data_IF_382141638551
#
_entry.id   IF_382141638551
#
_cell.length_a   1.000
_cell.length_b   1.000
_cell.length_c   1.000
_cell.angle_alpha   90.00
_cell.angle_beta   90.00
_cell.angle_gamma   90.00
#
_symmetry.space_group_name_H-M   'P 1'
#
loop_
_entity.id
_entity.type
_entity.pdbx_description
1 polymer ?
#
# COMPACT_ATOMS: atom_id res chain seq x y z
N UNK A 1 25.67 -34.11 -55.70
CA UNK A 1 25.81 -34.28 -54.15
C UNK A 1 25.33 -32.60 -53.32
N UNK A 2 26.36 -31.72 -54.43
CA UNK A 2 26.01 -30.43 -53.38
C UNK A 2 23.89 -30.01 -53.25
N UNK A 3 23.04 -30.27 -53.87
CA UNK A 3 22.17 -29.82 -53.47
C UNK A 3 21.64 -31.02 -52.42
N UNK A 4 21.67 -31.83 -52.20
CA UNK A 4 21.46 -32.80 -51.30
C UNK A 4 22.10 -32.43 -50.02
N UNK A 5 23.21 -31.71 -49.66
CA UNK A 5 23.90 -31.23 -48.82
C UNK A 5 23.39 -30.16 -48.19
N UNK A 6 22.88 -29.40 -49.06
CA UNK A 6 21.54 -27.79 -49.29
C UNK A 6 20.75 -28.19 -48.19
N UNK A 7 19.76 -28.69 -49.34
CA UNK A 7 18.35 -29.21 -48.48
C UNK A 7 18.50 -29.78 -47.00
N UNK A 8 19.78 -30.83 -46.90
CA UNK A 8 19.54 -31.60 -45.63
C UNK A 8 20.03 -30.97 -44.94
N UNK A 9 20.82 -29.47 -44.80
CA UNK A 9 21.25 -28.67 -44.07
C UNK A 9 20.20 -27.46 -43.67
N UNK A 10 19.23 -26.88 -44.75
CA UNK A 10 18.33 -26.53 -44.89
C UNK A 10 17.23 -26.91 -43.93
N UNK A 11 17.03 -28.27 -43.88
CA UNK A 11 15.96 -29.37 -43.08
C UNK A 11 16.18 -29.14 -41.46
N UNK A 12 17.34 -29.47 -41.05
CA UNK A 12 18.22 -29.49 -39.84
C UNK A 12 17.65 -28.12 -39.67
N UNK A 13 18.32 -27.31 -40.25
CA UNK A 13 18.39 -25.62 -39.78
C UNK A 13 16.92 -25.51 -39.35
N UNK A 14 15.49 -25.20 -40.20
CA UNK A 14 14.67 -25.21 -39.76
C UNK A 14 14.02 -25.65 -38.42
N UNK A 15 14.53 -26.82 -38.63
CA UNK A 15 14.02 -27.74 -36.83
C UNK A 15 14.51 -27.23 -35.74
N UNK A 16 15.80 -26.99 -36.27
CA UNK A 16 16.35 -25.90 -35.12
C UNK A 16 16.35 -24.56 -34.34
N UNK A 17 15.69 -24.12 -35.65
CA UNK A 17 15.11 -22.82 -35.58
C UNK A 17 13.65 -22.57 -35.10
N UNK A 18 12.99 -23.95 -35.38
CA UNK A 18 11.47 -23.73 -34.88
C UNK A 18 11.60 -24.07 -32.79
N UNK A 19 12.81 -25.41 -32.56
CA UNK A 19 13.02 -25.76 -31.22
C UNK A 19 13.44 -24.30 -30.54
N UNK A 20 14.21 -23.69 -31.28
CA UNK A 20 15.19 -22.50 -30.61
C UNK A 20 14.02 -21.04 -30.47
N UNK A 21 13.06 -21.15 -31.23
CA UNK A 21 12.21 -19.97 -31.25
C UNK A 21 10.78 -20.53 -30.70
N UNK A 22 10.65 -21.54 -31.30
CA UNK A 22 8.75 -22.20 -30.88
C UNK A 22 9.09 -22.54 -29.29
N UNK A 23 10.14 -23.48 -28.87
CA UNK A 23 9.68 -23.92 -27.64
C UNK A 23 9.23 -23.45 -26.59
N UNK A 24 10.45 -22.01 -26.37
CA UNK A 24 10.13 -20.89 -25.69
C UNK A 24 8.89 -20.42 -25.82
N UNK A 25 8.31 -19.90 -26.63
CA UNK A 25 6.71 -19.54 -26.86
C UNK A 25 5.82 -20.71 -26.21
N UNK A 26 6.10 -22.25 -26.01
CA UNK A 26 5.12 -23.24 -25.54
C UNK A 26 4.88 -23.18 -24.30
N UNK A 27 6.48 -22.99 -23.67
CA UNK A 27 6.80 -22.63 -22.17
C UNK A 27 5.82 -21.50 -21.52
N UNK A 28 5.28 -20.39 -22.58
CA UNK A 28 5.13 -19.32 -21.43
C UNK A 28 4.13 -19.54 -20.60
N UNK A 29 4.30 -19.32 -19.06
CA UNK A 29 2.75 -19.38 -18.19
C UNK A 29 1.61 -18.57 -18.68
N UNK A 30 0.64 -19.03 -18.69
CA UNK A 30 -0.82 -18.16 -18.97
C UNK A 30 -0.47 -17.13 -17.95
N UNK A 31 -0.85 -16.00 -18.66
CA UNK A 31 -1.15 -15.22 -17.99
C UNK A 31 -2.05 -15.36 -16.75
N UNK A 32 -2.06 -15.07 -15.56
CA UNK A 32 -2.99 -15.37 -13.92
C UNK A 32 -4.31 -14.90 -14.63
N UNK A 33 -5.35 -15.77 -14.96
CA UNK A 33 -6.55 -15.24 -15.25
C UNK A 33 -6.61 -14.29 -14.42
N UNK A 34 -7.44 -13.27 -14.55
CA UNK A 34 -7.87 -12.50 -13.20
C UNK A 34 -8.98 -13.08 -12.58
N UNK A 35 -9.05 -14.15 -11.54
CA UNK A 35 -10.41 -14.89 -10.88
C UNK A 35 -10.72 -13.66 -9.59
N UNK A 36 -11.76 -12.82 -10.09
CA UNK A 36 -12.58 -12.00 -9.20
C UNK A 36 -12.75 -12.61 -8.16
N UNK A 37 -11.76 -12.01 -6.78
CA UNK A 37 -12.21 -12.69 -5.68
C UNK A 37 -13.37 -11.57 -5.10
N UNK A 38 -14.71 -12.04 -4.79
CA UNK A 38 -16.00 -11.48 -4.19
C UNK A 38 -15.09 -11.37 -2.55
N UNK A 39 -15.23 -10.33 -1.92
CA UNK A 39 -14.84 -10.62 -0.75
C UNK A 39 -16.03 -9.81 -0.02
N UNK A 40 -16.65 -10.08 1.00
CA UNK A 40 -17.50 -9.32 1.55
C UNK A 40 -16.96 -8.75 2.85
N UNK A 41 -17.75 -7.82 3.26
CA UNK A 41 -16.68 -6.98 4.29
C UNK A 41 -17.64 -6.89 5.35
N UNK A 42 -17.40 -7.57 6.54
CA UNK A 42 -18.21 -7.99 7.38
C UNK A 42 -17.16 -7.13 8.39
N UNK A 43 -18.68 -5.62 9.22
CA UNK A 43 -18.67 -5.24 10.13
C UNK A 43 -17.72 -6.17 11.33
N UNK A 44 -16.70 -5.48 11.63
CA UNK A 44 -15.77 -6.03 13.05
C UNK A 44 -16.67 -6.00 14.20
N UNK A 45 -17.83 -5.07 14.26
CA UNK A 45 -18.66 -4.92 15.86
C UNK A 45 -19.53 -5.73 15.72
N UNK A 46 -19.62 -7.10 14.44
CA UNK A 46 -20.80 -7.87 14.81
C UNK A 46 -20.39 -9.48 15.52
N UNK A 47 -18.49 -9.07 15.29
CA UNK A 47 -17.93 -10.45 15.54
C UNK A 47 -16.91 -10.31 16.74
N UNK A 48 -17.12 -9.01 17.53
CA UNK A 48 -15.67 -8.70 18.31
C UNK A 48 -17.11 -7.82 19.79
N UNK A 49 -17.36 -8.82 20.86
CA UNK A 49 -18.09 -8.44 21.89
C UNK A 49 -16.77 -8.00 22.70
N UNK A 50 -15.38 -6.82 21.92
CA UNK A 50 -14.38 -5.79 22.92
C UNK A 50 -15.46 -5.03 23.68
N UNK A 51 -15.46 -5.27 25.25
CA UNK A 51 -16.10 -4.03 25.61
C UNK A 51 -16.10 -2.90 25.37
N UNK A 52 -16.86 -1.94 25.19
CA UNK A 52 -16.24 -0.53 24.63
C UNK A 52 -16.12 0.07 26.12
N UNK A 53 -14.74 0.24 26.05
CA UNK A 53 -13.92 1.22 27.10
C UNK A 53 -14.75 2.34 26.47
N UNK A 54 -15.82 2.75 27.33
CA UNK A 54 -15.71 4.27 27.42
C UNK A 54 -14.58 5.34 27.51
N UNK A 55 -14.44 5.77 26.67
CA UNK A 55 -13.71 7.34 27.18
C UNK A 55 -13.53 7.94 28.34
N UNK A 56 -12.61 8.32 28.89
CA UNK A 56 -12.64 8.95 30.06
C UNK A 56 -12.89 9.91 30.05
N UNK A 57 -13.92 10.91 30.51
CA UNK A 57 -14.01 12.40 30.26
C UNK A 57 -12.75 12.74 30.57
N UNK A 58 -12.49 13.90 29.58
CA UNK A 58 -11.05 15.07 29.52
C UNK A 58 -10.90 15.87 30.90
N UNK A 59 -9.94 15.81 31.58
CA UNK A 59 -9.65 16.77 32.72
C UNK A 59 -10.09 18.31 32.24
N UNK A 60 -10.70 18.91 33.48
CA UNK A 60 -11.36 20.23 33.16
C UNK A 60 -10.34 21.07 33.87
N UNK A 61 -9.88 22.18 32.54
CA UNK A 61 -9.25 23.02 32.88
C UNK A 61 -8.80 24.01 34.15
N UNK A 62 -8.28 23.80 34.47
CA UNK A 62 -7.87 24.32 36.33
C UNK A 62 -7.93 26.02 35.57
N UNK A 63 -8.17 27.12 36.55
CA UNK A 63 -8.69 28.39 36.17
C UNK A 63 -7.35 29.10 36.65
N UNK A 64 -6.82 29.79 35.42
CA UNK A 64 -5.58 30.30 35.20
C UNK A 64 -5.60 31.47 36.92
N UNK A 65 -5.22 31.57 37.21
CA UNK A 65 -4.79 32.37 38.61
C UNK A 65 -4.54 33.76 37.77
N UNK A 66 -5.38 34.73 37.96
CA UNK A 66 -5.03 35.87 37.10
C UNK A 66 -4.00 36.67 38.38
N UNK A 67 -2.92 36.93 37.65
CA UNK A 67 -1.77 37.73 38.18
C UNK A 67 -1.97 39.05 38.17
N UNK A 68 -2.28 39.47 39.48
CA UNK A 68 -2.60 41.02 39.83
C UNK A 68 -1.69 41.94 39.62
N UNK A 69 -2.17 42.86 38.42
CA UNK A 69 -1.51 44.04 37.47
C UNK A 69 -0.57 44.55 38.58
N UNK A 70 0.12 45.27 39.17
CA UNK A 70 0.75 45.96 40.06
C UNK A 70 -0.09 47.33 39.48
N UNK A 71 -0.63 48.29 40.52
CA UNK A 71 -0.72 49.61 40.21
C UNK A 71 0.55 50.51 39.89
N UNK A 72 0.76 51.51 39.61
CA UNK A 72 1.50 52.37 39.33
C UNK A 72 2.07 53.11 40.63
N UNK A 73 2.52 53.74 40.97
CA UNK A 73 2.46 54.32 42.69
C UNK A 73 2.07 55.97 42.05
N UNK A 74 1.58 56.47 43.32
CA UNK A 74 1.04 57.81 43.49
C UNK A 74 1.91 58.99 43.32
N UNK A 75 1.42 60.18 42.82
CA UNK A 75 2.40 61.46 42.07
C UNK A 75 2.61 61.98 43.45
N UNK A 76 4.00 62.01 43.94
CA UNK A 76 3.95 63.14 44.94
C UNK A 76 2.94 64.53 45.06
N UNK A 77 3.42 64.69 46.61
CA UNK A 77 1.82 65.97 47.21
C UNK A 77 2.39 67.44 46.86
N UNK A 78 1.89 67.87 46.53
CA UNK A 78 2.19 69.46 45.25
C UNK A 78 2.71 70.60 47.41
N UNK A 79 3.58 71.18 47.17
CA UNK A 79 3.86 72.62 48.41
C UNK A 79 2.70 72.76 49.15
#
# INVERSE_FOLDING_TARGET
MKRGLTYSLAAHGAVAALLWFGLPSLSRPLPPEEQTIVIDVVPVSEVTRASQLRPKPDPKPEPEKQVAQASPPPPPPPP
#
